data_IF_061090764279
#
_entry.id   IF_061090764279
#
_cell.length_a   1.000
_cell.length_b   1.000
_cell.length_c   1.000
_cell.angle_alpha   90.00
_cell.angle_beta   90.00
_cell.angle_gamma   90.00
#
_symmetry.space_group_name_H-M   'P 1'
#
loop_
_entity.id
_entity.type
_entity.pdbx_description
1 polymer ?
#
# COMPACT_ATOMS: atom_id res chain seq x y z
N UNK A 1 39.89 11.39 -2.39
CA UNK A 1 39.38 11.21 -3.37
C UNK A 1 39.19 9.44 -3.71
N UNK A 2 37.72 8.53 -3.58
CA UNK A 2 37.48 7.64 -3.93
C UNK A 2 36.51 7.98 -5.21
N UNK A 3 36.62 7.10 -5.96
CA UNK A 3 35.68 7.34 -7.17
C UNK A 3 34.51 5.89 -6.82
N UNK A 4 32.97 6.90 -6.87
CA UNK A 4 32.19 5.92 -6.75
C UNK A 4 31.18 5.99 -7.63
N UNK A 5 31.49 5.39 -9.07
CA UNK A 5 30.98 4.84 -10.12
C UNK A 5 31.52 3.25 -10.52
N UNK A 6 30.34 2.48 -10.26
CA UNK A 6 30.30 1.49 -11.25
C UNK A 6 29.66 0.39 -10.02
N UNK A 7 28.64 0.26 -10.03
CA UNK A 7 27.42 -1.25 -10.03
C UNK A 7 26.29 -1.05 -10.67
N UNK A 8 25.80 -0.89 -11.77
CA UNK A 8 24.46 -1.41 -11.98
C UNK A 8 23.42 -2.56 -11.85
N UNK A 9 22.97 -3.03 -11.37
CA UNK A 9 21.91 -4.03 -10.00
C UNK A 9 21.97 -3.76 -9.11
N UNK A 10 20.30 -3.47 -8.42
CA UNK A 10 20.52 -3.36 -7.00
C UNK A 10 20.54 -2.55 -5.82
N UNK A 11 19.77 -1.12 -6.31
CA UNK A 11 19.65 -0.67 -4.93
C UNK A 11 19.51 -0.66 -3.86
N UNK A 12 20.59 -1.32 -3.03
CA UNK A 12 20.32 -1.27 -1.69
C UNK A 12 20.31 -0.41 -1.54
N UNK A 13 19.55 0.22 -1.64
CA UNK A 13 18.89 1.20 -0.45
C UNK A 13 18.95 0.61 1.01
N UNK A 14 19.62 1.82 1.89
CA UNK A 14 19.88 1.57 3.54
C UNK A 14 18.43 1.95 3.88
N UNK A 15 18.32 0.30 4.80
CA UNK A 15 17.21 0.15 4.82
C UNK A 15 15.97 1.01 5.75
N UNK A 16 16.70 1.81 6.23
CA UNK A 16 15.84 3.19 7.39
C UNK A 16 15.69 4.13 7.12
N UNK A 17 15.52 5.16 5.58
CA UNK A 17 15.41 6.21 5.93
C UNK A 17 14.10 6.78 4.95
N UNK A 18 13.68 5.98 4.76
CA UNK A 18 12.08 6.11 3.96
C UNK A 18 11.24 5.53 5.30
N UNK A 19 11.16 4.65 6.09
CA UNK A 19 10.60 3.70 7.05
C UNK A 19 9.78 4.92 7.96
N UNK A 20 8.53 4.55 8.35
CA UNK A 20 7.72 5.52 8.83
C UNK A 20 7.87 4.69 10.50
N UNK A 21 8.98 5.25 11.24
CA UNK A 21 9.22 4.69 12.69
C UNK A 21 8.94 5.80 13.86
N UNK A 22 8.53 6.69 13.79
CA UNK A 22 7.84 7.33 14.86
C UNK A 22 6.22 7.72 14.24
N UNK A 23 5.41 8.15 14.87
CA UNK A 23 3.43 8.88 14.89
C UNK A 23 4.16 10.39 14.09
N UNK A 24 5.73 10.68 14.30
CA UNK A 24 5.74 12.52 13.50
C UNK A 24 5.94 11.62 12.04
N UNK A 25 6.11 10.87 11.50
CA UNK A 25 6.53 10.20 10.22
C UNK A 25 5.16 9.91 9.87
N UNK A 26 3.94 9.96 10.65
CA UNK A 26 2.57 9.62 9.92
C UNK A 26 2.25 10.73 9.40
N UNK A 27 1.16 10.30 7.70
CA UNK A 27 0.88 11.70 7.24
C UNK A 27 -0.58 12.34 8.11
N UNK A 28 -0.28 13.77 8.16
CA UNK A 28 -1.38 14.65 9.10
C UNK A 28 -2.22 15.56 7.98
N UNK A 29 -2.55 14.96 6.46
CA UNK A 29 -3.32 15.76 5.90
C UNK A 29 -4.27 16.77 6.08
N UNK A 30 -4.88 17.58 5.75
CA UNK A 30 -6.30 18.23 5.57
C UNK A 30 -7.44 17.31 5.73
N UNK A 31 -7.48 16.05 4.90
CA UNK A 31 -8.85 15.57 5.67
C UNK A 31 -8.60 14.71 6.96
N UNK A 32 -9.88 15.05 7.63
CA UNK A 32 -9.53 14.47 8.88
C UNK A 32 -9.32 12.96 9.69
N UNK A 33 -9.04 12.44 8.63
CA UNK A 33 -9.35 10.87 8.59
C UNK A 33 -8.11 9.93 8.24
N UNK A 34 -6.80 10.03 7.73
CA UNK A 34 -5.81 9.15 7.74
C UNK A 34 -4.99 8.80 8.88
N UNK A 35 -5.17 9.64 9.76
CA UNK A 35 -4.91 8.75 11.34
C UNK A 35 -6.06 8.56 12.06
N UNK A 36 -6.89 8.03 11.18
CA UNK A 36 -8.40 7.07 11.47
C UNK A 36 -7.22 5.44 11.37
N UNK A 37 -7.03 5.15 10.21
CA UNK A 37 -6.71 3.74 9.87
C UNK A 37 -5.15 3.77 9.34
N UNK A 38 -5.12 2.17 8.33
CA UNK A 38 -3.84 2.16 7.75
C UNK A 38 -3.37 3.09 6.95
N UNK A 39 -4.24 4.14 6.32
CA UNK A 39 -3.55 5.29 5.32
C UNK A 39 -2.49 6.08 6.03
N UNK A 40 -2.71 6.47 7.58
CA UNK A 40 -1.51 7.32 8.02
C UNK A 40 -0.10 6.43 7.73
N UNK A 41 0.06 5.73 7.66
CA UNK A 41 1.04 4.80 7.27
C UNK A 41 1.69 4.87 5.57
N UNK A 42 0.22 3.88 4.95
CA UNK A 42 0.47 4.18 3.69
C UNK A 42 0.46 4.80 2.52
N UNK A 43 -0.03 6.46 3.56
CA UNK A 43 -0.12 7.73 2.42
C UNK A 43 1.24 8.23 2.84
N UNK A 44 1.91 8.15 4.21
CA UNK A 44 3.50 8.61 4.60
C UNK A 44 4.34 7.64 3.44
N UNK A 45 4.15 6.55 3.64
CA UNK A 45 5.14 5.68 2.37
C UNK A 45 5.10 5.67 1.02
N UNK A 46 4.15 5.63 0.50
CA UNK A 46 3.40 6.60 -1.07
C UNK A 46 4.75 7.39 -1.10
N UNK A 47 4.33 8.67 -0.55
CA UNK A 47 5.11 10.28 -0.89
C UNK A 47 6.42 10.12 -1.09
N UNK A 48 7.26 9.15 -0.12
CA UNK A 48 8.80 9.08 0.27
C UNK A 48 9.07 7.92 -0.85
N UNK A 49 8.39 7.39 -1.33
CA UNK A 49 8.72 6.30 -2.26
C UNK A 49 8.11 7.25 -3.63
N UNK A 50 7.36 7.76 -3.76
CA UNK A 50 7.36 8.94 -5.40
C UNK A 50 8.54 10.00 -5.08
N UNK A 51 8.96 10.24 -4.03
CA UNK A 51 10.50 11.52 -3.82
C UNK A 51 11.58 10.04 -4.08
N UNK A 52 11.47 9.47 -3.36
CA UNK A 52 12.53 8.04 -3.93
C UNK A 52 12.67 8.14 -5.47
N UNK A 53 12.10 7.63 -6.28
CA UNK A 53 12.00 7.46 -7.49
C UNK A 53 11.61 8.90 -8.67
N UNK A 54 12.12 9.89 -7.77
CA UNK A 54 11.96 11.05 -8.58
C UNK A 54 10.54 11.40 -9.15
N UNK A 55 9.38 10.86 -9.25
CA UNK A 55 8.26 10.78 -9.12
C UNK A 55 8.22 9.96 -10.17
N UNK A 56 8.92 9.37 -10.94
CA UNK A 56 8.98 8.25 -11.88
C UNK A 56 8.59 7.12 -11.49
N UNK A 57 7.20 7.12 -11.63
CA UNK A 57 6.67 6.05 -11.22
C UNK A 57 5.32 5.53 -12.21
N UNK A 58 4.69 4.63 -11.84
CA UNK A 58 3.47 4.72 -12.30
C UNK A 58 2.51 3.70 -11.29
N UNK A 59 1.21 4.53 -10.99
CA UNK A 59 0.11 4.33 -9.81
C UNK A 59 -0.25 3.17 -9.95
N UNK A 60 -0.56 2.24 -9.78
CA UNK A 60 -2.00 0.87 -9.49
C UNK A 60 -2.86 1.36 -8.77
N UNK A 61 -4.06 2.21 -9.02
CA UNK A 61 -5.18 2.25 -7.96
C UNK A 61 -5.09 3.58 -7.64
N UNK A 62 -6.16 4.99 -7.79
CA UNK A 62 -6.11 6.25 -7.68
C UNK A 62 -6.40 6.69 -6.20
N UNK A 63 -5.06 6.21 -5.26
CA UNK A 63 -4.86 6.69 -4.40
C UNK A 63 -4.45 7.91 -3.49
N UNK A 64 -3.59 7.66 -4.38
CA UNK A 64 -1.87 9.41 -3.79
C UNK A 64 -2.54 10.83 -4.28
N UNK A 65 -3.58 10.08 -5.26
CA UNK A 65 -4.32 11.78 -5.75
C UNK A 65 -5.55 12.72 -4.66
N UNK A 66 -6.11 11.90 -4.00
CA UNK A 66 -7.08 12.36 -3.04
C UNK A 66 -6.03 12.78 -1.50
N UNK A 67 -4.57 12.48 -1.50
CA UNK A 67 -4.01 12.69 -0.34
C UNK A 67 -3.18 13.88 -1.08
N UNK A 68 -3.12 14.73 -2.00
CA UNK A 68 -2.31 15.38 -2.41
C UNK A 68 -2.44 16.79 -1.69
N UNK A 69 -1.44 17.80 -1.18
CA UNK A 69 -2.01 18.84 -0.35
C UNK A 69 -0.45 19.91 -1.25
N UNK A 70 0.22 19.36 -1.67
CA UNK A 70 1.65 20.08 -2.11
C UNK A 70 2.02 20.09 -2.98
N UNK A 71 1.91 18.79 -4.02
CA UNK A 71 3.01 18.36 -4.92
C UNK A 71 2.14 18.09 -6.64
N UNK A 72 2.24 18.81 -7.57
CA UNK A 72 1.70 18.51 -8.76
C UNK A 72 2.06 17.01 -8.34
N UNK A 73 1.33 15.72 -8.80
CA UNK A 73 1.64 14.37 -9.17
C UNK A 73 1.40 14.27 -10.64
N UNK A 74 2.16 14.04 -11.26
CA UNK A 74 2.22 13.69 -13.23
C UNK A 74 2.66 12.31 -13.77
N UNK A 75 2.64 11.50 -12.60
CA UNK A 75 2.76 9.76 -12.96
C UNK A 75 1.46 9.56 -13.76
N UNK A 76 1.75 8.68 -14.32
CA UNK A 76 0.49 7.34 -14.22
C UNK A 76 -0.20 6.97 -13.65
N UNK A 77 -1.56 6.85 -13.66
CA UNK A 77 -2.24 6.19 -12.27
C UNK A 77 -3.07 5.70 -13.58
N UNK A 78 -3.15 3.71 -13.49
CA UNK A 78 -4.17 2.87 -14.02
C UNK A 78 -5.13 2.52 -13.08
N UNK A 79 -6.64 2.82 -13.24
CA UNK A 79 -7.68 2.41 -12.61
C UNK A 79 -9.00 2.26 -13.21
N UNK A 80 -9.38 1.36 -13.64
CA UNK A 80 -10.66 0.94 -14.31
C UNK A 80 -11.79 1.77 -14.10
N UNK A 81 -12.01 2.47 -12.90
CA UNK A 81 -12.99 2.62 -12.74
C UNK A 81 -13.10 4.36 -11.81
N UNK A 82 -11.98 4.52 -11.23
CA UNK A 82 -11.60 5.83 -11.16
C UNK A 82 -11.47 7.45 -12.01
N UNK A 83 -12.09 8.28 -11.24
CA UNK A 83 -12.02 9.57 -12.63
C UNK A 83 -11.01 10.13 -12.19
N UNK A 84 -9.49 10.05 -11.54
CA UNK A 84 -8.30 10.65 -11.38
C UNK A 84 -7.25 9.72 -12.31
N UNK A 85 -7.80 8.85 -12.55
CA UNK A 85 -6.70 7.90 -13.46
C UNK A 85 -6.80 8.56 -14.73
N UNK A 86 -5.33 8.46 -15.00
CA UNK A 86 -5.30 8.67 -16.38
C UNK A 86 -4.91 7.50 -17.47
N UNK A 87 -5.17 6.17 -16.90
CA UNK A 87 -5.29 4.83 -17.66
C UNK A 87 -6.47 4.53 -17.21
N UNK A 88 -7.82 4.48 -17.30
CA UNK A 88 -8.84 3.86 -17.19
C UNK A 88 -9.04 2.55 -17.87
N UNK A 89 -8.17 1.61 -17.45
CA UNK A 89 -7.89 0.09 -17.78
C UNK A 89 -7.70 -0.60 -17.09
N UNK A 90 -7.89 -1.86 -16.88
CA UNK A 90 -7.37 -2.89 -15.62
C UNK A 90 -5.65 -3.11 -15.57
N UNK A 91 -5.15 -3.42 -14.56
CA UNK A 91 -3.63 -3.42 -14.99
C UNK A 91 -2.88 -4.78 -15.34
N UNK A 92 -4.00 -5.55 -15.74
CA UNK A 92 -3.99 -7.09 -16.35
C UNK A 92 -3.42 -6.86 -17.60
N UNK A 93 -4.02 -5.15 -18.02
CA UNK A 93 -4.20 -5.17 -20.04
C UNK A 93 -2.73 -4.13 -19.91
N UNK A 94 -1.82 -3.84 -18.79
CA UNK A 94 -0.91 -2.90 -18.57
C UNK A 94 0.40 -4.05 -19.51
N UNK A 95 1.39 -3.03 -19.42
CA UNK A 95 2.69 -3.58 -19.75
C UNK A 95 3.43 -3.00 -18.95
N UNK A 96 4.08 -3.65 -17.40
CA UNK A 96 4.89 -2.68 -16.25
C UNK A 96 5.92 -3.29 -16.63
N UNK A 97 6.82 -3.67 -17.45
CA UNK A 97 8.30 -3.65 -17.83
C UNK A 97 8.97 -2.69 -17.75
N UNK A 98 9.92 -2.80 -16.81
CA UNK A 98 10.86 -1.87 -17.03
C UNK A 98 9.93 -0.55 -15.44
N UNK A 99 8.61 -0.34 -14.83
CA UNK A 99 8.60 0.52 -14.22
C UNK A 99 8.30 0.51 -13.11
N UNK A 100 8.36 1.61 -12.28
CA UNK A 100 8.37 1.67 -10.94
C UNK A 100 7.03 2.16 -10.31
N UNK A 101 6.57 0.39 -10.08
CA UNK A 101 4.90 0.53 -9.73
C UNK A 101 4.74 0.87 -8.09
N UNK A 102 3.67 1.48 -7.66
CA UNK A 102 3.08 2.07 -6.44
C UNK A 102 1.76 1.60 -6.57
N UNK A 103 1.34 0.60 -5.27
CA UNK A 103 0.03 0.60 -5.54
C UNK A 103 -0.68 0.30 -3.31
N UNK A 104 -1.05 1.20 -3.06
CA UNK A 104 -1.47 1.29 -1.83
C UNK A 104 -3.30 1.34 -1.35
N UNK A 105 -3.33 0.19 -0.64
CA UNK A 105 -4.88 -0.32 -0.29
C UNK A 105 -5.40 -0.51 -1.91
N UNK A 106 -5.23 -1.02 -2.66
CA UNK A 106 -5.93 -1.48 -3.92
C UNK A 106 -6.16 -2.24 -4.55
N UNK A 107 -4.40 -3.59 -4.54
CA UNK A 107 -4.49 -4.79 -5.01
C UNK A 107 -5.55 -5.77 -3.96
N UNK A 108 -5.64 -5.48 -3.07
CA UNK A 108 -6.82 -6.46 -2.29
C UNK A 108 -8.04 -6.00 -2.52
N UNK A 109 -8.68 -5.45 -3.57
CA UNK A 109 -10.09 -4.47 -3.71
C UNK A 109 -10.39 -5.33 -5.32
N UNK A 110 -8.67 -5.90 -6.28
CA UNK A 110 -9.23 -6.20 -6.92
C UNK A 110 -9.96 -7.19 -7.14
N UNK A 111 -11.22 -7.56 -8.10
CA UNK A 111 -11.66 -9.17 -8.45
C UNK A 111 -13.02 -9.01 -7.41
N UNK A 112 -12.93 -8.03 -6.83
CA UNK A 112 -14.85 -7.91 -5.74
C UNK A 112 -15.77 -7.69 -7.11
N UNK A 113 -16.77 -7.80 -6.72
CA UNK A 113 -17.74 -7.57 -7.50
C UNK A 113 -18.20 -6.39 -7.40
N UNK A 114 -18.56 -5.61 -8.24
CA UNK A 114 -19.70 -4.07 -8.59
C UNK A 114 -18.85 -2.95 -7.63
N UNK A 115 -17.40 -3.10 -6.91
CA UNK A 115 -16.03 -2.14 -6.45
C UNK A 115 -16.11 -2.39 -4.93
N UNK A 116 -15.56 -1.53 -4.40
CA UNK A 116 -15.24 -1.71 -2.67
C UNK A 116 -16.40 -1.80 -2.04
N UNK A 117 -17.64 -1.11 -2.28
CA UNK A 117 -18.73 -1.14 -1.84
C UNK A 117 -20.03 -1.33 -2.48
N UNK A 118 -20.83 -2.26 -2.25
CA UNK A 118 -22.26 -1.71 -3.29
C UNK A 118 -22.83 -1.05 -2.79
N UNK A 119 -23.46 -0.05 -3.41
CA UNK A 119 -24.19 1.39 -2.98
C UNK A 119 -25.06 1.76 -1.48
N UNK A 120 -25.08 0.36 -0.89
CA UNK A 120 -25.45 0.26 0.53
C UNK A 120 -24.05 0.89 1.35
N UNK A 121 -23.08 0.34 1.04
CA UNK A 121 -21.87 0.75 2.51
C UNK A 121 -21.38 -0.66 2.86
N UNK A 122 -22.04 -1.76 2.30
CA UNK A 122 -21.67 -3.37 2.48
C UNK A 122 -20.86 -3.99 1.73
N UNK A 123 -19.82 -4.58 2.08
CA UNK A 123 -18.82 -5.12 1.51
C UNK A 123 -19.09 -6.30 0.45
N UNK A 124 -18.95 -5.92 -0.67
CA UNK A 124 -18.89 -6.68 -1.90
C UNK A 124 -18.70 -8.09 -1.74
N UNK A 125 -19.23 -8.95 -2.39
CA UNK A 125 -18.58 -10.58 -2.52
C UNK A 125 -17.19 -10.25 -3.46
N UNK A 126 -16.46 -11.57 -3.43
CA UNK A 126 -15.15 -12.03 -4.17
C UNK A 126 -15.77 -12.53 -5.27
N UNK A 127 -15.77 -11.29 -6.82
CA UNK A 127 -16.59 -12.15 -7.75
C UNK A 127 -15.14 -13.37 -8.62
N UNK A 128 -13.93 -12.74 -8.40
CA UNK A 128 -12.89 -13.74 -8.64
C UNK A 128 -11.65 -13.80 -7.62
N UNK A 129 -11.97 -14.50 -6.57
CA UNK A 129 -10.80 -14.92 -6.05
C UNK A 129 -9.06 -14.85 -6.18
N UNK A 130 -9.08 -14.61 -7.50
CA UNK A 130 -7.50 -15.29 -8.09
C UNK A 130 -7.44 -14.11 -8.83
N UNK A 131 -7.71 -13.11 -9.28
CA UNK A 131 -7.66 -11.92 -9.61
C UNK A 131 -6.78 -10.95 -8.36
N UNK A 132 -6.59 -10.92 -7.49
CA UNK A 132 -5.94 -10.04 -6.34
C UNK A 132 -4.49 -10.66 -6.29
N UNK A 133 -4.82 -12.16 -6.01
CA UNK A 133 -3.21 -12.95 -6.51
C UNK A 133 -3.04 -12.50 -7.59
N UNK A 134 -3.37 -12.68 -8.75
CA UNK A 134 -2.96 -12.31 -10.16
C UNK A 134 -1.89 -11.20 -10.44
N UNK A 135 -2.81 -9.89 -10.19
CA UNK A 135 -2.55 -8.52 -10.31
C UNK A 135 -1.06 -8.74 -9.48
N UNK A 136 -1.39 -9.05 -7.90
CA UNK A 136 0.38 -9.16 -6.94
C UNK A 136 1.04 -9.58 -7.98
N UNK A 137 0.94 -11.01 -8.36
CA UNK A 137 2.20 -11.34 -9.37
C UNK A 137 2.76 -10.72 -10.25
N UNK A 138 1.71 -10.35 -11.21
CA UNK A 138 2.10 -9.76 -12.51
C UNK A 138 2.84 -8.01 -11.91
N UNK A 139 2.67 -7.35 -10.64
CA UNK A 139 3.50 -5.89 -10.32
C UNK A 139 4.72 -7.05 -10.43
N UNK A 140 4.94 -7.88 -9.24
CA UNK A 140 6.19 -8.60 -8.84
C UNK A 140 7.05 -9.11 -9.76
N UNK A 141 6.53 -9.40 -11.49
CA UNK A 141 7.21 -10.23 -12.07
C UNK A 141 7.49 -9.49 -13.34
N UNK A 142 7.07 -8.17 -13.13
CA UNK A 142 6.82 -7.38 -14.50
C UNK A 142 7.92 -5.81 -14.38
N UNK A 143 7.42 -5.33 -12.48
CA UNK A 143 8.14 -3.87 -12.14
C UNK A 143 9.43 -4.17 -12.44
N UNK A 144 10.21 -3.29 -12.81
CA UNK A 144 11.64 -2.95 -11.98
C UNK A 144 11.92 -2.90 -10.60
N UNK A 145 10.64 -2.05 -9.92
CA UNK A 145 10.72 -1.70 -8.92
C UNK A 145 9.82 -1.85 -8.08
N UNK A 146 8.79 -1.90 -7.26
CA UNK A 146 7.39 -1.80 -6.57
C UNK A 146 7.70 -1.10 -5.37
N UNK A 147 6.22 -0.75 -4.64
CA UNK A 147 5.54 -0.78 -3.48
C UNK A 147 4.87 -1.03 -3.56
N UNK A 148 4.18 -2.09 -3.10
CA UNK A 148 2.38 -2.64 -2.68
C UNK A 148 2.48 -2.67 -1.11
N UNK A 149 1.47 -1.72 -0.73
CA UNK A 149 0.96 -2.17 0.56
C UNK A 149 -1.03 -2.58 0.35
N UNK A 150 -1.18 -3.21 1.63
CA UNK A 150 -2.60 -3.41 1.92
C UNK A 150 -2.72 -3.88 3.14
N UNK A 151 -3.90 -4.09 3.60
CA UNK A 151 -4.37 -4.29 4.92
C UNK A 151 -4.68 -5.87 4.69
N UNK A 152 -3.85 -6.70 5.72
CA UNK A 152 -3.99 -7.88 6.20
C UNK A 152 -5.32 -8.59 6.48
N UNK A 153 -5.94 -9.65 5.88
CA UNK A 153 -7.28 -9.59 6.56
C UNK A 153 -8.63 -9.42 5.79
N UNK A 154 -7.87 -8.21 4.92
CA UNK A 154 -8.95 -7.84 4.11
C UNK A 154 -9.42 -8.88 2.88
N UNK A 155 -8.68 -9.23 1.96
CA UNK A 155 -8.88 -10.30 0.95
C UNK A 155 -8.27 -11.70 1.36
N UNK A 156 -9.25 -12.58 1.32
CA UNK A 156 -9.06 -14.00 1.86
C UNK A 156 -8.04 -14.46 0.77
N UNK A 157 -8.45 -14.30 -0.49
CA UNK A 157 -7.28 -14.94 -1.36
C UNK A 157 -6.12 -14.44 -1.41
N UNK A 158 -5.87 -13.15 -1.53
CA UNK A 158 -4.27 -12.38 -1.36
C UNK A 158 -3.60 -12.88 0.01
N UNK A 159 -4.20 -13.23 0.98
CA UNK A 159 -3.66 -13.50 2.41
C UNK A 159 -3.50 -14.94 1.73
N UNK A 160 -4.12 -15.81 1.87
CA UNK A 160 -3.88 -16.92 1.53
C UNK A 160 -2.36 -17.38 0.27
N UNK A 161 -2.56 -16.62 -0.71
CA UNK A 161 -1.30 -16.38 -1.86
C UNK A 161 -0.27 -16.07 -0.99
N UNK A 162 -0.25 -14.50 -0.35
CA UNK A 162 0.60 -14.54 0.33
C UNK A 162 1.54 -15.00 1.33
N UNK A 163 0.80 -15.57 2.45
CA UNK A 163 1.17 -17.03 3.45
C UNK A 163 2.05 -17.36 2.66
N UNK A 164 1.87 -18.29 1.78
CA UNK A 164 2.15 -19.19 1.39
C UNK A 164 3.94 -18.78 -0.02
N UNK A 165 4.11 -17.57 0.23
CA UNK A 165 4.91 -17.44 -0.63
C UNK A 165 5.64 -16.22 0.06
N UNK A 166 5.20 -16.19 1.44
CA UNK A 166 6.29 -14.85 2.70
C UNK A 166 7.58 -15.45 2.59
N UNK A 167 8.54 -16.74 2.11
CA UNK A 167 9.42 -17.16 1.87
C UNK A 167 10.28 -16.85 0.92
N UNK A 168 9.66 -16.08 -0.47
CA UNK A 168 10.27 -15.39 -1.66
C UNK A 168 9.40 -14.41 -1.76
N UNK A 169 8.88 -13.13 -0.86
CA UNK A 169 8.55 -11.96 -0.69
C UNK A 169 9.64 -11.12 -0.59
N UNK A 170 10.04 -10.17 -0.77
CA UNK A 170 10.99 -8.88 -0.43
C UNK A 170 9.66 -8.09 0.79
N UNK A 171 9.63 -8.03 1.51
CA UNK A 171 8.72 -7.68 2.55
C UNK A 171 8.55 -7.25 3.82
N UNK A 172 8.18 -6.28 4.61
CA UNK A 172 7.97 -5.96 5.73
C UNK A 172 6.56 -5.22 6.32
N UNK A 173 6.48 -5.19 7.72
CA UNK A 173 5.27 -4.35 7.93
C UNK A 173 4.79 -3.83 8.87
N UNK A 174 3.63 -3.32 9.21
CA UNK A 174 3.32 -2.35 10.61
C UNK A 174 1.93 -3.17 10.98
N UNK A 175 2.17 -3.29 12.76
CA UNK A 175 1.40 -3.54 13.14
C UNK A 175 0.81 -3.02 14.45
N UNK A 176 -0.35 -2.32 13.93
CA UNK A 176 -0.92 -1.73 14.81
C UNK A 176 -1.55 -2.13 16.42
N UNK A 177 -0.20 -0.91 17.50
CA UNK A 177 -0.09 -2.06 18.95
C UNK A 177 -1.43 -1.04 19.36
N UNK A 178 -2.26 0.03 19.03
CA UNK A 178 -2.92 0.65 19.65
C UNK A 178 -3.86 1.62 18.72
N UNK A 179 -4.97 1.67 19.37
CA UNK A 179 -6.00 2.13 18.78
C UNK A 179 -7.32 2.75 20.43
N UNK A 180 -7.78 4.43 20.24
CA UNK A 180 -8.09 5.31 20.89
C UNK A 180 -8.97 6.22 20.09
N UNK A 181 -10.65 6.40 20.53
CA UNK A 181 -10.90 7.73 20.29
C UNK A 181 -10.22 8.59 21.46
N UNK A 182 -9.91 10.07 21.09
CA UNK A 182 -9.00 11.06 21.94
C UNK A 182 -9.40 12.16 21.42
N UNK A 183 -10.68 12.53 22.25
CA UNK A 183 -11.58 14.32 22.59
C UNK A 183 -10.53 15.11 23.15
N UNK A 184 -10.34 15.88 21.62
CA UNK A 184 -9.57 17.48 22.11
C UNK A 184 -10.47 18.03 21.11
N UNK A 185 -10.60 19.32 21.86
CA UNK A 185 -11.37 21.11 21.20
C UNK A 185 -12.41 20.91 20.75
N UNK A 186 -12.71 19.42 21.69
CA UNK A 186 -14.36 19.26 21.70
C UNK A 186 -15.12 18.39 20.01
N UNK A 187 -13.93 17.96 19.58
CA UNK A 187 -13.84 17.17 18.55
C UNK A 187 -13.51 15.39 18.82
N UNK A 188 -13.94 14.47 18.00
CA UNK A 188 -13.63 13.12 18.50
C UNK A 188 -12.54 12.78 17.38
N UNK A 189 -11.63 12.26 17.77
CA UNK A 189 -10.35 11.97 16.93
C UNK A 189 -10.12 10.16 17.26
N UNK A 190 -9.89 9.13 16.28
CA UNK A 190 -9.27 8.10 16.32
C UNK A 190 -7.67 8.44 16.44
N UNK A 191 -7.28 8.17 17.43
CA UNK A 191 -5.51 8.21 17.55
C UNK A 191 -5.20 6.68 16.67
N UNK A 192 -4.06 6.56 16.03
CA UNK A 192 -3.31 4.98 16.30
C UNK A 192 -1.61 4.92 16.40
N UNK A 193 -1.30 3.78 17.19
CA UNK A 193 0.39 3.55 17.02
C UNK A 193 0.71 2.45 16.63
N UNK A 194 1.20 2.50 15.15
CA UNK A 194 2.08 1.26 14.60
C UNK A 194 3.79 0.76 15.31
N UNK A 195 3.50 0.30 15.30
CA UNK A 195 5.26 -0.97 15.11
C UNK A 195 5.37 -1.41 13.93
N UNK A 196 6.62 -1.01 13.69
CA UNK A 196 7.52 -1.23 12.43
C UNK A 196 7.95 -2.71 12.97
N UNK A 197 8.28 -3.82 11.55
CA UNK A 197 8.73 -5.39 11.24
C UNK A 197 9.86 -5.76 10.39
N UNK A 198 10.91 -5.20 10.46
CA UNK A 198 11.68 -5.43 9.28
C UNK A 198 11.55 -6.65 8.26
N UNK A 199 11.05 -7.72 9.00
CA UNK A 199 10.71 -9.27 8.65
C UNK A 199 9.46 -9.47 9.28
N UNK A 200 8.36 -10.43 8.08
CA UNK A 200 7.11 -10.61 8.24
C UNK A 200 7.11 -12.44 8.11
N UNK A 201 7.23 -13.08 9.36
CA UNK A 201 7.47 -14.44 9.44
C UNK A 201 6.20 -15.15 8.88
N UNK A 202 5.33 -14.83 9.34
CA UNK A 202 3.79 -14.95 9.00
C UNK A 202 2.52 -13.79 9.25
N UNK A 203 1.68 -13.78 8.40
CA UNK A 203 0.12 -12.62 8.50
C UNK A 203 -0.66 -13.60 9.01
N UNK A 204 -0.78 -14.98 8.98
CA UNK A 204 -1.98 -15.93 9.79
C UNK A 204 -2.53 -15.17 11.21
N UNK A 205 -1.82 -14.52 11.79
CA UNK A 205 -2.18 -14.17 13.36
C UNK A 205 -3.26 -12.89 13.11
N UNK A 206 -2.86 -11.66 11.96
CA UNK A 206 -3.67 -10.72 11.71
C UNK A 206 -4.62 -10.56 10.93
N UNK A 207 -5.95 -9.76 11.39
CA UNK A 207 -7.40 -10.01 11.11
C UNK A 207 -7.52 -8.54 10.40
N UNK A 208 -8.61 -8.06 10.28
CA UNK A 208 -8.75 -7.03 9.66
C UNK A 208 -10.21 -6.95 10.64
N UNK A 209 -10.25 -5.37 11.03
CA UNK A 209 -11.44 -4.74 12.45
C UNK A 209 -11.24 -5.47 13.66
N UNK A 210 -9.89 -6.49 13.72
CA UNK A 210 -9.96 -7.29 15.27
C UNK A 210 -8.07 -6.95 15.49
N UNK A 211 -7.99 -6.25 16.37
CA UNK A 211 -8.74 -6.19 17.83
C UNK A 211 -9.08 -4.25 17.13
N UNK A 212 -8.25 -3.87 16.68
CA UNK A 212 -8.98 -2.28 16.58
C UNK A 212 -9.91 -2.04 15.01
N UNK A 213 -10.62 -1.32 14.79
CA UNK A 213 -11.43 -1.20 13.62
C UNK A 213 -10.12 -0.92 12.52
N UNK A 214 -10.68 -1.40 10.99
CA UNK A 214 -9.95 -1.07 9.73
C UNK A 214 -8.81 -2.19 9.92
N UNK A 215 -7.55 -2.00 8.87
CA UNK A 215 -6.61 -2.86 8.93
C UNK A 215 -5.88 -2.68 10.64
N UNK A 216 -5.24 -3.76 10.80
CA UNK A 216 -4.50 -4.12 11.77
C UNK A 216 -3.13 -4.72 11.75
N UNK A 217 -2.83 -4.54 10.43
CA UNK A 217 -1.63 -4.93 9.60
C UNK A 217 -1.52 -4.84 8.61
N UNK A 218 -0.41 -3.82 8.36
CA UNK A 218 -0.29 -3.20 7.07
C UNK A 218 1.31 -4.02 6.50
N UNK A 219 0.90 -5.01 5.52
CA UNK A 219 2.22 -5.19 4.82
C UNK A 219 2.41 -4.39 3.77
N UNK A 220 3.73 -4.77 3.56
CA UNK A 220 4.48 -3.75 2.56
C UNK A 220 5.33 -4.48 1.97
N UNK A 221 5.02 -4.95 0.41
CA UNK A 221 5.56 -5.71 -0.58
C UNK A 221 6.74 -4.67 -1.78
N UNK A 222 7.98 -4.99 -1.57
CA UNK A 222 8.98 -4.74 -2.57
C UNK A 222 9.80 -4.97 -3.35
N UNK A 223 9.00 -6.22 -3.79
CA UNK A 223 9.62 -7.29 -4.79
C UNK A 223 9.48 -8.59 -4.40
N UNK A 224 10.49 -9.54 -5.11
CA UNK A 224 10.98 -10.93 -4.53
C UNK A 224 12.38 -10.97 -4.46
N UNK A 225 13.01 -11.46 -3.72
CA UNK A 225 13.81 -12.24 -2.59
C UNK A 225 14.87 -12.29 -3.72
#
# INVERSE_FOLDING_TARGET
>A
MANYFEDSHFIRLNDTDWQVLDTNDYWNGPREAPLLSERCIEIALAFRWIDLMNNDIVEVGAVTPYHNISKTLSHPIIDPYDKEATIQDFVENQDLTMDNVLSISTIEHIGMAGGDYDGSGLRQEVADPNASPAALQKILDESENCLVTFPIGYNKGLDDWVENNLDRLQCFGYHKVFGKYVYEENETHWKTVWNYYPQVESIAPYKYREPFPLGNFVLCITGWK
#
